data_IF_068833722731
#
_entry.id   IF_068833722731
#
_cell.length_a   1.000
_cell.length_b   1.000
_cell.length_c   1.000
_cell.angle_alpha   90.00
_cell.angle_beta   90.00
_cell.angle_gamma   90.00
#
_symmetry.space_group_name_H-M   'P 1'
#
loop_
_entity.id
_entity.type
_entity.pdbx_description
1 polymer ?
#
# COMPACT_ATOMS: atom_id res chain seq x y z
N UNK A 1 2.89 -21.98 14.45
CA UNK A 1 3.17 -20.63 14.81
C UNK A 1 1.98 -20.41 16.05
N UNK A 2 2.44 -20.23 17.14
CA UNK A 2 1.81 -19.54 18.46
C UNK A 2 2.25 -18.48 18.57
N UNK A 3 1.03 -17.41 18.29
CA UNK A 3 0.87 -15.98 18.26
C UNK A 3 0.96 -15.62 19.76
N UNK A 4 1.70 -15.36 20.80
CA UNK A 4 1.61 -15.20 22.04
C UNK A 4 0.93 -13.37 21.81
N UNK A 5 -0.44 -13.07 21.85
CA UNK A 5 -1.22 -12.51 21.93
C UNK A 5 -1.57 -11.63 23.47
N UNK A 6 -0.48 -10.63 23.52
CA UNK A 6 -0.82 -9.94 24.77
C UNK A 6 -1.75 -9.14 25.30
N UNK A 7 -2.60 -9.73 25.88
CA UNK A 7 -3.87 -8.86 26.49
C UNK A 7 -3.44 -7.27 26.86
N UNK A 8 -4.41 -6.81 26.10
CA UNK A 8 -4.17 -5.25 26.26
C UNK A 8 -5.40 -4.63 27.17
N UNK A 9 -5.40 -4.50 28.18
CA UNK A 9 -6.60 -3.48 28.29
C UNK A 9 -5.53 -2.25 28.27
N UNK A 10 -6.87 -1.67 27.35
CA UNK A 10 -6.13 -0.11 26.77
C UNK A 10 -6.16 0.72 27.56
N UNK A 11 -7.46 0.92 28.19
CA UNK A 11 -7.82 2.55 29.27
C UNK A 11 -8.66 1.91 30.19
N UNK A 12 -8.70 2.26 31.70
CA UNK A 12 -9.92 2.32 32.82
C UNK A 12 -10.00 4.11 32.71
N UNK A 13 -11.13 4.33 32.50
CA UNK A 13 -11.95 5.91 32.90
C UNK A 13 -13.06 5.61 33.76
N UNK A 14 -13.42 6.61 34.83
CA UNK A 14 -14.20 6.66 35.69
C UNK A 14 -15.51 8.10 35.12
N UNK A 15 -16.39 7.50 35.02
CA UNK A 15 -17.03 8.42 35.15
C UNK A 15 -18.74 8.17 36.12
N UNK A 16 -19.23 9.64 36.79
CA UNK A 16 -20.47 9.35 37.83
C UNK A 16 -20.17 8.11 38.70
N UNK A 17 -19.07 7.35 39.24
CA UNK A 17 -18.63 6.84 40.14
C UNK A 17 -18.90 5.09 39.57
N UNK A 18 -19.09 4.67 38.15
CA UNK A 18 -18.92 3.89 37.21
C UNK A 18 -17.26 3.55 36.58
N UNK A 19 -17.54 2.65 36.75
CA UNK A 19 -15.83 2.22 35.78
C UNK A 19 -15.65 1.85 34.55
N UNK A 20 -15.51 2.63 33.39
CA UNK A 20 -15.48 1.69 31.92
C UNK A 20 -14.20 0.98 31.81
N UNK A 21 -14.14 -0.05 31.02
CA UNK A 21 -12.74 -0.54 30.73
C UNK A 21 -12.93 -0.62 29.04
N UNK A 22 -12.18 -0.05 28.72
CA UNK A 22 -11.33 -0.32 27.18
C UNK A 22 -10.68 -1.45 27.08
N UNK A 23 -11.29 -1.95 26.64
CA UNK A 23 -10.45 -3.57 25.92
C UNK A 23 -10.88 -4.30 24.96
N UNK A 24 -9.69 -4.83 24.16
CA UNK A 24 -9.86 -6.08 22.87
C UNK A 24 -11.33 -7.04 23.01
N UNK A 25 -12.05 -7.34 22.16
CA UNK A 25 -13.19 -7.98 22.21
C UNK A 25 -12.93 -10.18 22.05
N UNK A 26 -11.49 -10.32 22.79
CA UNK A 26 -11.22 -11.37 23.04
C UNK A 26 -12.52 -12.01 24.25
N UNK A 27 -12.54 -12.95 24.06
CA UNK A 27 -13.58 -13.94 24.64
C UNK A 27 -12.63 -13.68 26.35
N UNK A 28 -11.53 -14.05 26.43
CA UNK A 28 -10.87 -14.09 27.80
C UNK A 28 -10.89 -12.36 28.05
N UNK A 29 -10.79 -11.51 27.79
CA UNK A 29 -11.15 -10.41 27.99
C UNK A 29 -12.89 -10.01 28.70
N UNK A 30 -13.49 -10.68 27.98
CA UNK A 30 -14.95 -10.63 28.32
C UNK A 30 -15.28 -11.34 29.55
N UNK A 31 -14.92 -12.17 29.77
CA UNK A 31 -14.68 -13.29 30.88
C UNK A 31 -14.12 -12.66 32.00
N UNK A 32 -13.18 -11.89 31.85
CA UNK A 32 -11.91 -11.29 33.18
C UNK A 32 -13.34 -10.06 33.70
N UNK A 33 -14.08 -8.87 32.88
CA UNK A 33 -14.69 -7.59 32.98
C UNK A 33 -16.23 -8.20 33.27
N UNK A 34 -16.74 -9.11 33.25
CA UNK A 34 -18.25 -9.87 32.99
C UNK A 34 -19.30 -9.04 34.14
N UNK A 35 -18.68 -8.80 35.49
CA UNK A 35 -19.78 -8.73 37.13
C UNK A 35 -19.48 -6.92 37.85
N UNK A 36 -18.74 -6.44 37.40
CA UNK A 36 -18.00 -5.44 37.92
C UNK A 36 -18.13 -4.01 37.18
N UNK A 37 -17.50 -4.31 36.28
CA UNK A 37 -17.04 -3.15 35.19
C UNK A 37 -18.04 -3.03 33.66
N UNK A 38 -18.31 -1.73 33.29
CA UNK A 38 -19.03 -1.70 31.47
C UNK A 38 -17.64 -1.40 31.12
N UNK A 39 -17.67 -2.73 30.41
CA UNK A 39 -16.63 -2.68 28.92
C UNK A 39 -17.20 -2.19 27.84
N UNK A 40 -16.22 -1.25 27.58
CA UNK A 40 -15.84 -0.73 26.07
C UNK A 40 -15.10 -1.45 24.85
N UNK A 41 -15.31 -2.25 23.99
CA UNK A 41 -14.97 -2.78 22.95
C UNK A 41 -13.83 -1.57 22.14
N UNK A 42 -12.69 -2.04 22.07
CA UNK A 42 -11.50 -0.98 21.36
C UNK A 42 -12.08 -0.80 20.03
N UNK A 43 -11.97 0.22 19.64
CA UNK A 43 -12.18 0.66 17.88
C UNK A 43 -11.30 0.33 17.48
N UNK A 44 -9.90 0.35 17.67
CA UNK A 44 -8.57 -0.08 17.01
C UNK A 44 -8.76 -1.47 16.59
N UNK A 45 -9.27 -2.23 17.36
CA UNK A 45 -9.12 -3.69 17.44
C UNK A 45 -10.50 -3.94 16.47
N UNK A 46 -11.27 -3.40 16.66
CA UNK A 46 -12.86 -3.83 15.53
C UNK A 46 -12.26 -2.88 14.18
N UNK A 47 -11.48 -2.24 13.91
CA UNK A 47 -11.20 -1.53 12.55
C UNK A 47 -10.32 -2.35 11.95
N UNK A 48 -9.47 -3.02 12.95
CA UNK A 48 -8.24 -4.02 12.28
C UNK A 48 -8.96 -5.75 12.00
N UNK A 49 -9.70 -5.59 12.52
CA UNK A 49 -10.22 -7.44 12.22
C UNK A 49 -11.75 -6.61 11.06
N UNK A 50 -12.27 -5.63 10.96
CA UNK A 50 -12.88 -5.48 10.28
C UNK A 50 -12.32 -4.99 8.53
N UNK A 51 -10.94 -4.49 8.75
CA UNK A 51 -10.19 -4.85 7.66
C UNK A 51 -9.16 -6.09 7.38
N UNK A 52 -8.98 -6.66 8.49
CA UNK A 52 -8.06 -8.40 8.56
C UNK A 52 -9.64 -9.15 7.83
N UNK A 53 -10.96 -9.20 7.59
CA UNK A 53 -11.63 -9.63 7.30
C UNK A 53 -11.74 -9.75 5.95
N UNK A 54 -12.45 -7.90 5.55
CA UNK A 54 -12.05 -7.39 4.24
C UNK A 54 -11.11 -8.14 3.50
N UNK A 55 -9.79 -7.64 3.67
CA UNK A 55 -8.75 -8.88 3.03
C UNK A 55 -8.88 -10.34 3.07
N UNK A 56 -9.15 -11.13 4.10
CA UNK A 56 -9.61 -12.28 4.24
C UNK A 56 -10.36 -13.27 3.82
N UNK A 57 -11.42 -12.09 3.32
CA UNK A 57 -13.09 -12.93 2.71
C UNK A 57 -12.79 -13.61 1.73
N UNK A 58 -12.25 -12.63 1.06
CA UNK A 58 -12.18 -12.99 -0.38
C UNK A 58 -10.99 -13.87 -0.41
N UNK A 59 -10.97 -15.18 -0.65
CA UNK A 59 -9.98 -15.86 -1.57
C UNK A 59 -9.14 -15.21 -2.55
N UNK A 60 -7.95 -14.60 -1.96
CA UNK A 60 -6.99 -13.45 -2.53
C UNK A 60 -6.65 -14.40 -4.51
N UNK A 61 -7.54 -14.51 -5.45
CA UNK A 61 -7.47 -14.94 -6.28
C UNK A 61 -7.30 -14.08 -7.41
N UNK A 62 -7.73 -12.72 -6.94
CA UNK A 62 -7.34 -11.32 -7.55
C UNK A 62 -6.45 -10.65 -7.38
N UNK A 63 -5.19 -9.99 -7.69
CA UNK A 63 -4.40 -8.89 -7.41
C UNK A 63 -5.44 -7.85 -7.36
N UNK A 64 -4.99 -7.33 -5.86
CA UNK A 64 -6.18 -6.16 -5.41
C UNK A 64 -5.21 -4.42 -5.02
N UNK A 65 -4.04 -4.91 -5.48
CA UNK A 65 -3.29 -3.24 -5.36
C UNK A 65 -3.99 -2.34 -6.38
N UNK A 66 -4.13 -2.61 -7.24
CA UNK A 66 -4.94 -1.37 -8.18
C UNK A 66 -6.14 -1.23 -7.71
N UNK A 67 -6.52 -0.98 -6.59
CA UNK A 67 -7.78 -0.89 -5.34
C UNK A 67 -7.32 0.33 -4.68
N UNK A 68 -5.87 -0.02 -4.37
CA UNK A 68 -5.29 0.81 -3.16
C UNK A 68 -5.64 2.57 -3.68
N UNK A 69 -5.29 2.96 -4.65
CA UNK A 69 -5.49 4.15 -4.90
C UNK A 69 -6.83 4.52 -4.82
N UNK A 70 -7.71 4.04 -5.90
CA UNK A 70 -9.21 3.64 -5.55
C UNK A 70 -9.56 4.62 -4.28
N UNK A 71 -9.38 3.52 -3.24
CA UNK A 71 -9.83 3.40 -1.70
C UNK A 71 -9.29 4.58 -1.12
N UNK A 72 -8.37 4.34 -1.17
CA UNK A 72 -7.60 6.01 -0.46
C UNK A 72 -8.49 7.24 -1.13
N UNK A 73 -8.52 7.66 -2.42
CA UNK A 73 -9.16 8.44 -2.83
C UNK A 73 -10.54 8.63 -2.38
N UNK A 74 -11.66 7.48 -2.45
CA UNK A 74 -12.73 7.48 -2.16
C UNK A 74 -12.60 7.83 -0.40
N UNK A 75 -12.43 7.42 0.08
CA UNK A 75 -12.18 7.27 1.69
C UNK A 75 -11.46 9.09 2.34
N UNK A 76 -11.25 10.13 1.27
CA UNK A 76 -10.47 11.34 1.39
C UNK A 76 -11.80 11.85 1.26
N UNK A 77 -12.17 11.65 -0.35
CA UNK A 77 -13.79 11.88 -0.70
C UNK A 77 -15.19 12.17 0.60
N UNK A 78 -15.00 10.38 0.89
CA UNK A 78 -16.00 10.41 2.02
C UNK A 78 -15.82 11.13 3.47
N UNK A 79 -14.43 11.64 3.59
CA UNK A 79 -14.02 12.46 4.42
C UNK A 79 -14.00 14.13 4.70
N UNK A 80 -14.02 14.26 3.34
CA UNK A 80 -14.58 15.87 2.82
C UNK A 80 -15.88 16.12 2.89
N UNK A 81 -16.88 15.23 3.01
CA UNK A 81 -18.05 15.78 2.79
C UNK A 81 -19.24 16.23 4.16
N UNK A 82 -19.24 17.64 3.56
CA UNK A 82 -20.05 18.69 4.09
C UNK A 82 -21.36 18.35 5.00
N UNK A 83 -21.97 17.32 4.13
CA UNK A 83 -23.46 17.07 4.50
C UNK A 83 -23.41 16.65 6.30
N UNK A 84 -22.61 15.96 6.79
CA UNK A 84 -22.85 15.71 8.27
C UNK A 84 -23.02 16.33 9.35
N UNK A 85 -23.55 15.75 10.49
CA UNK A 85 -23.88 16.49 11.77
C UNK A 85 -22.81 16.81 12.19
N UNK A 86 -23.06 18.68 12.66
CA UNK A 86 -21.19 19.03 13.18
C UNK A 86 -21.18 17.90 13.94
N UNK A 87 -21.20 16.62 15.08
CA UNK A 87 -20.59 16.24 15.61
C UNK A 87 -19.44 15.45 14.80
N UNK A 88 -19.81 14.66 13.72
CA UNK A 88 -18.95 13.99 12.68
C UNK A 88 -17.87 14.48 11.88
N UNK A 89 -18.46 15.66 11.37
CA UNK A 89 -17.35 16.70 10.61
C UNK A 89 -16.39 16.58 11.03
N UNK A 90 -15.84 16.87 12.75
CA UNK A 90 -14.31 16.97 12.79
C UNK A 90 -13.50 15.73 13.04
N UNK A 91 -14.43 14.13 13.22
CA UNK A 91 -13.71 13.70 13.28
C UNK A 91 -13.25 12.75 12.08
N UNK A 92 -14.44 12.87 10.61
CA UNK A 92 -14.24 12.98 9.20
C UNK A 92 -12.72 13.68 8.61
N UNK A 93 -13.18 14.82 8.96
CA UNK A 93 -12.06 15.77 8.61
C UNK A 93 -10.35 15.25 9.28
N UNK A 94 -10.32 15.16 10.16
CA UNK A 94 -9.07 14.28 10.93
C UNK A 94 -8.85 13.08 10.44
N UNK A 95 -9.85 12.00 10.03
CA UNK A 95 -9.28 10.94 9.43
C UNK A 95 -9.11 11.17 7.93
N UNK A 96 -9.42 11.95 7.36
CA UNK A 96 -9.42 12.59 5.83
C UNK A 96 -7.72 13.20 6.15
N UNK A 97 -7.25 13.77 7.01
CA UNK A 97 -5.94 14.24 7.25
C UNK A 97 -4.80 13.31 7.48
N UNK A 98 -5.48 12.51 8.38
CA UNK A 98 -4.70 11.04 8.25
C UNK A 98 -4.21 10.18 7.34
N UNK A 99 -5.00 10.10 7.08
CA UNK A 99 -5.38 9.36 5.42
C UNK A 99 -4.30 9.93 4.35
N UNK A 100 -4.38 11.05 4.49
CA UNK A 100 -3.13 11.92 3.41
C UNK A 100 -1.83 11.68 3.77
N UNK A 101 -1.69 12.24 5.11
CA UNK A 101 -0.31 12.02 5.82
C UNK A 101 0.20 10.72 6.23
N UNK A 102 -0.37 9.36 6.67
CA UNK A 102 -0.13 8.18 6.99
C UNK A 102 -0.37 7.23 5.58
N UNK A 103 -1.35 7.17 5.17
CA UNK A 103 -1.37 6.31 4.07
C UNK A 103 -0.61 6.46 2.94
N UNK A 104 0.83 5.98 3.21
CA UNK A 104 1.97 5.77 1.67
C UNK A 104 1.59 5.26 0.38
N UNK A 105 1.40 6.03 -0.22
CA UNK A 105 1.10 4.97 -2.05
C UNK A 105 2.38 5.38 -2.26
N UNK A 106 3.11 3.92 -2.75
CA UNK A 106 4.28 3.89 -3.42
C UNK A 106 3.88 3.50 -4.92
N UNK A 107 5.01 3.78 -5.82
CA UNK A 107 4.59 3.94 -7.31
C UNK A 107 3.85 2.27 -8.26
N UNK A 108 4.07 1.79 -6.67
CA UNK A 108 3.84 -0.16 -7.19
C UNK A 108 2.11 0.38 -7.52
N UNK A 109 1.97 1.14 -6.82
CA UNK A 109 0.03 1.12 -6.54
C UNK A 109 -0.12 2.00 -7.77
N UNK A 110 0.73 3.13 -7.84
CA UNK A 110 0.12 3.53 -9.55
C UNK A 110 -0.15 2.92 -10.59
N UNK A 111 1.62 2.27 -11.11
CA UNK A 111 0.85 1.36 -12.11
C UNK A 111 0.03 0.25 -11.69
N UNK A 112 0.06 -0.47 -11.01
CA UNK A 112 -0.88 -1.29 -10.46
C UNK A 112 -2.27 -1.19 -10.73
N UNK A 113 -2.43 0.34 -11.00
CA UNK A 113 -3.89 0.86 -11.00
C UNK A 113 -4.40 1.08 -12.62
N UNK A 114 -2.92 1.90 -13.16
CA UNK A 114 -2.89 2.04 -14.65
C UNK A 114 -3.66 0.68 -15.70
N UNK A 115 -2.50 -0.21 -14.97
CA UNK A 115 -2.66 -1.32 -15.76
C UNK A 115 -4.21 -2.21 -15.82
N UNK A 116 -4.73 -1.55 -14.88
CA UNK A 116 -6.35 -2.33 -14.44
C UNK A 116 -7.38 -1.55 -15.71
N UNK A 117 -7.68 -2.41 -16.45
CA UNK A 117 -8.74 -1.73 -17.83
C UNK A 117 -9.95 -0.51 -17.46
N UNK A 118 -10.11 -1.41 -16.43
CA UNK A 118 -11.47 -0.17 -15.84
C UNK A 118 -11.02 0.90 -15.13
N UNK A 119 -10.12 0.98 -14.89
CA UNK A 119 -9.69 2.44 -13.94
C UNK A 119 -8.59 3.12 -15.21
N UNK A 120 -8.63 2.63 -16.10
CA UNK A 120 -7.68 3.34 -17.22
C UNK A 120 -7.71 5.19 -17.00
N UNK A 121 -9.59 5.34 -16.62
CA UNK A 121 -10.06 6.93 -16.51
C UNK A 121 -10.01 7.06 -15.57
N UNK A 122 -9.03 6.55 -14.46
CA UNK A 122 -9.45 7.04 -12.69
C UNK A 122 -8.15 8.50 -12.93
N UNK A 123 -8.53 9.48 -11.93
CA UNK A 123 -8.06 11.08 -12.23
C UNK A 123 -6.97 10.88 -11.78
N UNK A 124 -5.72 10.26 -11.93
CA UNK A 124 -4.91 10.68 -11.57
C UNK A 124 -4.40 12.06 -12.08
N UNK A 125 -3.53 13.40 -11.44
CA UNK A 125 -2.82 14.09 -11.30
C UNK A 125 -1.69 13.79 -12.14
N UNK A 126 -1.78 15.01 -13.62
CA UNK A 126 -0.92 14.36 -14.94
C UNK A 126 0.16 14.30 -14.44
N UNK A 127 1.00 14.48 -13.20
CA UNK A 127 2.20 14.32 -12.29
C UNK A 127 2.31 12.53 -12.43
N UNK A 128 1.00 12.42 -11.39
CA UNK A 128 1.00 11.02 -11.19
C UNK A 128 1.19 9.97 -12.54
N UNK A 129 0.31 10.55 -13.76
CA UNK A 129 0.34 9.63 -14.76
C UNK A 129 1.41 9.47 -15.25
N UNK A 130 2.15 10.62 -15.64
CA UNK A 130 3.05 10.53 -16.49
C UNK A 130 4.65 9.50 -15.43
N UNK A 131 4.27 10.16 -14.41
CA UNK A 131 5.79 8.95 -13.16
C UNK A 131 4.75 7.90 -13.89
N UNK A 132 4.04 7.27 -13.60
CA UNK A 132 3.63 5.42 -13.20
C UNK A 132 4.08 5.02 -15.15
N UNK A 133 3.79 6.05 -15.90
CA UNK A 133 4.29 5.20 -17.37
C UNK A 133 5.35 5.61 -17.56
N UNK A 134 6.48 6.38 -17.08
CA UNK A 134 7.74 6.40 -17.13
C UNK A 134 8.42 5.29 -16.84
N UNK A 135 7.80 4.81 -15.34
CA UNK A 135 8.49 3.84 -14.91
C UNK A 135 8.17 2.33 -15.32
N UNK A 136 6.94 2.11 -16.29
CA UNK A 136 6.52 1.42 -16.98
C UNK A 136 7.82 1.50 -18.27
N UNK A 137 7.93 2.40 -18.83
CA UNK A 137 8.82 2.50 -20.22
C UNK A 137 10.28 2.21 -19.67
N UNK A 138 10.54 2.24 -19.10
CA UNK A 138 12.31 2.01 -17.95
C UNK A 138 11.93 0.26 -17.95
N UNK A 139 10.90 -0.44 -17.22
CA UNK A 139 10.81 -1.98 -17.10
C UNK A 139 10.75 -2.10 -18.51
N UNK A 140 10.36 -1.80 -19.23
CA UNK A 140 10.29 -2.64 -20.97
C UNK A 140 11.38 -2.78 -21.50
N UNK A 141 12.12 -1.76 -21.12
CA UNK A 141 13.50 -1.17 -21.85
C UNK A 141 14.62 -2.37 -21.06
N UNK A 142 13.90 -2.24 -20.10
CA UNK A 142 15.05 -3.15 -19.20
C UNK A 142 14.88 -4.78 -19.93
N UNK A 143 13.73 -5.93 -19.81
CA UNK A 143 13.17 -6.32 -20.13
C UNK A 143 13.68 -6.87 -21.75
N UNK A 144 13.66 -5.61 -22.51
CA UNK A 144 14.19 -5.90 -23.77
C UNK A 144 16.00 -6.14 -24.02
N UNK A 145 16.18 -5.47 -22.69
CA UNK A 145 18.10 -5.42 -23.00
C UNK A 145 18.97 -6.94 -22.35
N UNK A 146 17.45 -7.39 -21.48
CA UNK A 146 17.59 -8.59 -21.07
C UNK A 146 17.91 -9.48 -21.94
N UNK A 147 16.57 -9.63 -23.05
CA UNK A 147 16.51 -10.64 -24.20
C UNK A 147 17.20 -10.44 -25.19
N UNK A 148 17.79 -9.65 -25.31
CA UNK A 148 19.11 -9.67 -26.47
C UNK A 148 20.11 -10.10 -25.80
N UNK A 149 20.37 -9.85 -24.82
CA UNK A 149 22.02 -10.46 -23.63
C UNK A 149 21.38 -11.69 -23.85
N UNK A 150 20.21 -12.56 -23.34
CA UNK A 150 20.28 -14.07 -23.81
C UNK A 150 20.42 -14.62 -25.02
N UNK A 151 20.01 -13.81 -25.91
CA UNK A 151 19.66 -14.08 -27.50
C UNK A 151 21.28 -14.05 -28.27
N UNK A 152 22.30 -13.16 -27.79
CA UNK A 152 23.45 -13.13 -27.68
C UNK A 152 24.86 -13.96 -27.52
N UNK A 153 24.51 -14.20 -25.60
CA UNK A 153 24.62 -15.30 -25.02
C UNK A 153 24.40 -16.89 -25.74
N UNK A 154 23.58 -16.92 -26.06
CA UNK A 154 23.35 -18.37 -26.85
C UNK A 154 23.75 -19.06 -28.37
N UNK A 155 24.34 -17.78 -29.10
CA UNK A 155 24.89 -18.28 -30.24
C UNK A 155 26.02 -18.25 -30.27
N UNK A 156 26.90 -17.81 -29.12
CA UNK A 156 28.24 -17.73 -28.68
C UNK A 156 28.23 -19.19 -28.69
N UNK A 157 27.45 -20.06 -27.85
CA UNK A 157 27.59 -21.41 -27.02
C UNK A 157 27.23 -22.71 -28.49
N UNK A 158 27.06 -21.90 -29.46
CA UNK A 158 27.06 -23.52 -30.62
C UNK A 158 28.36 -23.31 -31.33
N UNK A 159 29.24 -23.14 -31.34
CA UNK A 159 30.23 -23.15 -32.10
C UNK A 159 31.71 -23.75 -31.33
N UNK A 160 31.02 -24.51 -29.80
CA UNK A 160 32.10 -25.59 -28.95
C UNK A 160 30.77 -26.65 -29.08
N UNK A 161 31.49 -28.07 -29.42
CA UNK A 161 31.48 -29.29 -29.12
C UNK A 161 31.16 -29.52 -27.83
N UNK A 162 29.33 -30.13 -27.31
CA UNK A 162 29.43 -31.13 -26.53
C UNK A 162 29.66 -31.06 -24.74
N UNK A 163 28.60 -31.20 -24.47
CA UNK A 163 27.88 -31.42 -23.44
C UNK A 163 28.50 -30.86 -21.35
N UNK A 164 27.26 -30.32 -20.81
CA UNK A 164 27.29 -30.44 -19.72
C UNK A 164 26.03 -29.49 -19.62
N UNK A 165 24.71 -30.53 -19.29
CA UNK A 165 23.61 -29.44 -18.67
C UNK A 165 23.03 -29.86 -17.57
N UNK A 166 22.79 -28.69 -16.72
CA UNK A 166 22.91 -28.33 -15.54
C UNK A 166 24.21 -27.54 -14.39
N UNK A 167 23.99 -26.71 -14.96
CA UNK A 167 24.97 -25.28 -13.89
C UNK A 167 24.35 -24.38 -14.16
N UNK A 168 23.43 -23.82 -13.99
CA UNK A 168 23.01 -22.41 -14.52
C UNK A 168 23.55 -21.71 -13.29
N UNK A 169 24.32 -20.70 -13.38
CA UNK A 169 24.79 -19.83 -12.32
C UNK A 169 23.62 -18.65 -12.16
N UNK A 170 23.39 -18.73 -10.70
CA UNK A 170 22.51 -18.01 -10.04
C UNK A 170 23.04 -16.18 -9.92
N UNK A 171 23.79 -15.78 -11.14
CA UNK A 171 24.04 -14.22 -10.96
C UNK A 171 22.90 -13.63 -10.52
N UNK A 172 23.75 -13.23 -9.34
CA UNK A 172 23.56 -12.05 -8.20
C UNK A 172 23.79 -10.25 -9.31
N UNK A 173 22.54 -10.22 -9.81
CA UNK A 173 22.75 -8.47 -10.61
C UNK A 173 22.24 -7.76 -9.43
N UNK A 174 23.02 -6.60 -9.22
CA UNK A 174 22.84 -5.90 -8.08
C UNK A 174 22.04 -4.83 -8.79
N UNK A 175 20.67 -4.79 -8.51
CA UNK A 175 19.83 -3.64 -9.29
C UNK A 175 20.71 -2.26 -9.53
N UNK A 176 19.97 -1.86 -10.51
CA UNK A 176 20.63 -0.38 -11.10
C UNK A 176 20.64 0.41 -9.35
N UNK A 177 21.96 1.12 -8.82
CA UNK A 177 21.43 1.89 -7.71
C UNK A 177 20.36 3.00 -7.64
N UNK A 178 19.36 3.29 -6.82
CA UNK A 178 18.48 3.67 -6.83
C UNK A 178 18.64 5.19 -6.94
N UNK A 179 20.22 5.54 -7.08
CA UNK A 179 20.56 7.03 -7.13
C UNK A 179 20.54 7.89 -8.73
N UNK A 180 20.74 6.58 -9.67
CA UNK A 180 20.48 6.87 -10.90
C UNK A 180 19.01 7.08 -11.52
N UNK A 181 17.89 6.56 -11.13
CA UNK A 181 16.83 6.65 -10.71
C UNK A 181 15.98 8.20 -10.20
N UNK A 182 17.12 8.54 -9.01
CA UNK A 182 16.18 9.51 -8.13
C UNK A 182 17.14 10.93 -9.33
N UNK A 183 18.43 10.83 -10.01
CA UNK A 183 18.82 11.96 -10.63
C UNK A 183 17.69 12.43 -12.22
N UNK A 184 17.39 11.22 -12.34
CA UNK A 184 16.73 11.27 -13.57
C UNK A 184 15.66 12.31 -13.22
N UNK A 185 14.81 11.73 -11.82
CA UNK A 185 13.61 12.52 -11.98
C UNK A 185 13.66 13.47 -10.82
N UNK A 186 14.61 14.08 -10.30
CA UNK A 186 15.48 15.12 -9.64
C UNK A 186 15.27 16.24 -11.16
N UNK A 187 16.06 15.88 -12.25
CA UNK A 187 16.36 16.43 -13.68
C UNK A 187 15.25 17.02 -14.28
N UNK A 188 14.16 16.35 -14.13
CA UNK A 188 12.96 16.33 -14.32
C UNK A 188 11.65 17.86 -13.69
N UNK A 189 12.31 17.45 -12.13
CA UNK A 189 11.25 18.12 -10.93
C UNK A 189 11.70 19.74 -11.63
N UNK A 190 13.21 19.89 -11.59
CA UNK A 190 13.28 20.84 -11.82
C UNK A 190 13.31 21.86 -13.01
N UNK A 191 13.08 21.04 -14.58
CA UNK A 191 12.90 21.96 -15.31
C UNK A 191 11.70 22.30 -15.22
N UNK A 192 10.45 21.07 -14.50
CA UNK A 192 8.89 21.72 -14.59
C UNK A 192 8.66 22.74 -13.63
N UNK A 193 9.56 22.79 -12.51
CA UNK A 193 9.58 24.10 -11.61
C UNK A 193 10.19 25.58 -12.31
N UNK A 194 10.95 24.98 -13.19
CA UNK A 194 11.45 26.92 -14.42
C UNK A 194 10.24 26.66 -15.29
N UNK A 195 9.31 26.30 -16.02
CA UNK A 195 8.53 26.22 -16.56
C UNK A 195 7.38 26.97 -15.61
N UNK A 196 7.10 26.96 -14.49
CA UNK A 196 6.10 27.34 -13.08
C UNK A 196 5.90 28.79 -12.67
N UNK A 197 7.61 29.61 -13.33
CA UNK A 197 7.65 30.73 -12.96
C UNK A 197 7.56 32.05 -14.34
N UNK A 198 6.25 32.03 -13.71
CA UNK A 198 5.53 33.34 -14.79
C UNK A 198 5.06 34.39 -13.55
#
# INVERSE_FOLDING_TARGET
MHCNLHYFVKSTTWVNDRVFMITDNENKMKSAFKDNVERIGCSAHYINKVLEHSFMKESIHSPTLHLVIPYKQFLINLSNDTDDKQLIFPVKKYIGEELENYWVVEDVHYVATMLHPNLKSFNYTPQQKYHAETLLKLEFEKHQQLEQQISLSNNNNNTSSSNNIFDLPLLSHESPDGEEIKTELDKYMDNQKKMIKI
#
